data_IF_849523277644
#
_entry.id   IF_849523277644
#
_cell.length_a   1.000
_cell.length_b   1.000
_cell.length_c   1.000
_cell.angle_alpha   90.00
_cell.angle_beta   90.00
_cell.angle_gamma   90.00
#
_symmetry.space_group_name_H-M   'P 1'
#
loop_
_entity.id
_entity.type
_entity.pdbx_description
1 polymer ?
#
# COMPACT_ATOMS: atom_id res chain seq x y z
N UNK A 1 0.68 47.97 17.49
CA UNK A 1 -0.59 47.22 18.19
C UNK A 1 -0.56 46.02 18.61
N UNK A 2 -0.61 45.23 19.42
CA UNK A 2 -0.77 43.81 20.09
C UNK A 2 -1.73 43.05 18.75
N UNK A 3 -2.46 43.47 18.08
CA UNK A 3 -3.66 42.88 17.00
C UNK A 3 -3.16 42.65 15.88
N UNK A 4 -1.68 43.77 15.45
CA UNK A 4 -1.38 43.39 14.52
C UNK A 4 -0.19 42.17 14.84
N UNK A 5 0.48 41.83 15.39
CA UNK A 5 1.56 41.06 15.76
C UNK A 5 0.93 39.83 15.91
N UNK A 6 -0.47 39.16 16.47
CA UNK A 6 -0.85 38.26 16.30
C UNK A 6 -1.53 37.65 14.85
N UNK A 7 -1.83 38.81 14.26
CA UNK A 7 -2.32 38.51 13.05
C UNK A 7 -1.21 37.88 12.20
N UNK A 8 0.08 38.74 12.34
CA UNK A 8 1.11 38.49 11.84
C UNK A 8 1.50 36.65 12.06
N UNK A 9 1.89 36.82 13.71
CA UNK A 9 2.09 34.76 14.22
C UNK A 9 1.15 34.40 13.47
N UNK A 10 0.06 34.43 12.95
CA UNK A 10 -0.80 33.50 12.50
C UNK A 10 -0.49 33.00 11.45
N UNK A 11 -0.18 34.59 10.33
CA UNK A 11 0.16 34.26 9.34
C UNK A 11 1.17 33.22 9.31
N UNK A 12 2.48 33.62 9.71
CA UNK A 12 3.60 32.97 9.98
C UNK A 12 3.42 31.27 10.32
N UNK A 13 2.41 30.52 11.33
CA UNK A 13 2.47 29.59 11.49
C UNK A 13 1.32 28.98 10.81
N UNK A 14 0.29 29.32 10.05
CA UNK A 14 -0.03 28.66 8.36
C UNK A 14 0.72 28.61 7.27
N UNK A 15 1.93 29.59 7.76
CA UNK A 15 3.11 28.89 6.52
C UNK A 15 4.23 28.16 6.58
N UNK A 16 4.38 27.99 8.10
CA UNK A 16 5.07 27.23 8.89
C UNK A 16 4.51 26.05 8.81
N UNK A 17 3.14 25.33 9.05
CA UNK A 17 2.79 25.01 8.94
C UNK A 17 2.28 23.62 7.43
N UNK A 18 2.24 25.02 6.47
CA UNK A 18 2.33 24.80 4.60
C UNK A 18 3.73 23.64 3.82
N UNK A 19 4.62 24.41 4.80
CA UNK A 19 6.08 24.06 4.75
C UNK A 19 6.81 23.06 5.23
N UNK A 20 6.19 22.39 6.04
CA UNK A 20 6.51 21.65 7.12
C UNK A 20 5.74 20.08 7.46
N UNK A 21 4.44 20.12 6.90
CA UNK A 21 3.34 19.79 6.40
C UNK A 21 3.79 19.40 5.21
N UNK A 22 4.66 18.14 4.73
CA UNK A 22 4.36 17.67 3.31
C UNK A 22 3.39 17.81 3.12
N UNK A 23 2.99 17.54 1.29
CA UNK A 23 1.98 17.61 1.10
C UNK A 23 1.25 16.03 1.00
N UNK A 24 0.07 15.74 1.81
CA UNK A 24 -0.49 14.79 1.93
C UNK A 24 -0.54 13.80 0.60
N UNK A 25 0.40 13.17 -0.04
CA UNK A 25 0.55 12.81 -1.10
C UNK A 25 -0.59 11.42 -0.66
N UNK A 26 -1.80 11.03 -1.40
CA UNK A 26 -2.66 9.96 -0.76
C UNK A 26 -1.94 9.00 -2.02
N UNK A 27 -1.18 8.35 -1.27
CA UNK A 27 -0.71 7.18 -2.35
C UNK A 27 -2.21 5.79 -2.63
N UNK A 28 -2.02 5.32 -3.77
CA UNK A 28 -2.93 4.16 -3.63
C UNK A 28 -1.67 2.79 -4.11
N UNK A 29 -1.80 1.80 -3.58
CA UNK A 29 -1.20 0.53 -3.40
C UNK A 29 -1.40 -0.48 -3.95
N UNK A 30 -1.09 -1.15 -4.59
CA UNK A 30 -1.00 -2.72 -5.44
C UNK A 30 0.06 -3.54 -4.73
N UNK A 31 -0.88 -4.73 -3.79
CA UNK A 31 -0.14 -5.27 -3.35
C UNK A 31 -0.39 -6.75 -2.98
N UNK A 32 0.51 -7.81 -2.62
CA UNK A 32 0.56 -9.45 -2.80
C UNK A 32 1.06 -9.93 -1.82
N UNK A 33 -0.01 -10.88 -0.44
CA UNK A 33 0.05 -11.30 0.19
C UNK A 33 0.53 -12.56 0.23
N UNK A 34 1.37 -13.14 1.24
CA UNK A 34 1.59 -14.73 0.83
C UNK A 34 0.66 -15.28 2.29
N UNK A 35 0.19 -16.46 1.74
CA UNK A 35 -0.67 -16.58 2.56
C UNK A 35 0.12 -18.21 3.52
N UNK A 36 0.69 -18.04 4.61
CA UNK A 36 1.61 -18.89 5.15
C UNK A 36 1.01 -20.03 5.97
N UNK A 37 -0.24 -20.35 5.20
CA UNK A 37 -1.17 -21.85 5.63
C UNK A 37 -0.71 -22.72 4.20
N UNK A 38 -1.22 -22.27 3.07
CA UNK A 38 -0.76 -23.13 2.20
C UNK A 38 -0.03 -22.45 0.82
N UNK A 39 1.01 -21.07 1.34
CA UNK A 39 1.74 -20.49 0.13
C UNK A 39 1.48 -19.76 -0.84
N UNK A 40 -0.12 -19.92 -1.22
CA UNK A 40 -1.25 -18.86 -2.00
C UNK A 40 -0.82 -17.56 -1.61
N UNK A 41 -1.09 -16.80 -2.93
CA UNK A 41 -0.81 -15.84 -3.59
C UNK A 41 -1.87 -15.17 -3.56
N UNK A 42 -2.29 -13.78 -2.85
CA UNK A 42 -3.38 -12.83 -3.12
C UNK A 42 -2.78 -11.75 -3.38
N UNK A 43 -3.60 -10.82 -4.90
CA UNK A 43 -2.93 -9.75 -5.01
C UNK A 43 -4.48 -9.41 -4.87
N UNK A 44 -3.64 -7.48 -4.42
CA UNK A 44 -4.94 -6.63 -3.87
C UNK A 44 -4.79 -5.10 -3.82
N UNK A 45 -5.45 -4.22 -3.68
CA UNK A 45 -5.48 -3.31 -4.29
C UNK A 45 -5.98 -1.98 -2.72
N UNK A 46 -5.37 -0.62 -2.65
CA UNK A 46 -6.21 0.00 -1.58
C UNK A 46 -5.35 1.34 -1.44
N UNK A 47 -5.93 1.75 -0.69
CA UNK A 47 -4.91 3.11 0.09
C UNK A 47 -4.40 3.61 0.91
N UNK A 48 -4.64 2.46 1.78
CA UNK A 48 -4.10 2.13 3.39
C UNK A 48 -3.97 0.86 3.50
N UNK A 49 -2.31 0.51 3.06
CA UNK A 49 -1.80 -0.86 2.92
C UNK A 49 -1.89 -1.11 4.23
N UNK A 50 -1.30 -0.88 5.52
CA UNK A 50 -1.07 -0.86 7.05
C UNK A 50 -2.71 -1.64 7.10
N UNK A 51 -3.86 -0.50 7.01
CA UNK A 51 -5.10 -0.95 7.84
C UNK A 51 -5.26 -2.12 7.07
N UNK A 52 -5.32 -2.36 5.64
CA UNK A 52 -5.77 -3.51 4.70
C UNK A 52 -5.42 -4.85 4.92
N UNK A 53 -3.77 -4.70 5.59
CA UNK A 53 -3.04 -5.69 6.14
C UNK A 53 -3.39 -6.46 7.01
N UNK A 54 -4.00 -5.41 7.83
CA UNK A 54 -4.17 -5.73 9.48
C UNK A 54 -6.14 -6.47 9.20
N UNK A 55 -6.79 -5.81 8.43
CA UNK A 55 -8.05 -6.25 7.94
C UNK A 55 -8.14 -7.69 7.46
N UNK A 56 -6.94 -8.17 6.73
CA UNK A 56 -6.90 -9.44 6.21
C UNK A 56 -6.46 -10.76 7.00
N UNK A 57 -6.01 -10.12 7.85
CA UNK A 57 -4.98 -10.87 8.99
C UNK A 57 -6.23 -10.90 10.12
N UNK A 58 -6.88 -10.17 10.28
CA UNK A 58 -8.05 -10.34 11.00
C UNK A 58 -9.49 -11.23 10.26
N UNK A 59 -9.39 -11.63 9.57
CA UNK A 59 -10.70 -12.40 9.01
C UNK A 59 -11.61 -11.47 8.47
N UNK A 60 -11.96 -10.08 8.21
CA UNK A 60 -13.04 -9.14 7.58
C UNK A 60 -12.70 -9.91 6.30
N UNK A 61 -12.40 -10.06 5.40
CA UNK A 61 -12.29 -10.35 4.07
C UNK A 61 -12.83 -11.73 4.20
N UNK A 62 -14.39 -11.82 3.03
CA UNK A 62 -14.61 -13.29 3.21
C UNK A 62 -13.35 -14.36 1.96
N UNK A 63 -12.86 -13.61 0.86
CA UNK A 63 -12.14 -14.29 -0.08
C UNK A 63 -10.49 -14.81 0.62
N UNK A 64 -10.54 -13.90 1.86
CA UNK A 64 -9.03 -14.42 2.61
C UNK A 64 -9.08 -15.05 4.09
N UNK A 65 -10.56 -14.57 4.29
CA UNK A 65 -10.43 -15.55 5.36
C UNK A 65 -9.87 -17.15 5.99
N UNK A 66 -10.17 -18.04 5.01
CA UNK A 66 -10.20 -19.31 5.11
C UNK A 66 -8.73 -19.79 5.18
N UNK A 67 -7.75 -19.03 4.34
CA UNK A 67 -6.54 -18.67 4.24
C UNK A 67 -5.04 -17.99 4.75
N UNK A 68 -5.52 -17.20 6.15
CA UNK A 68 -4.87 -16.87 6.73
C UNK A 68 -3.67 -17.53 7.89
N UNK A 69 -2.66 -17.11 8.13
CA UNK A 69 -2.04 -15.67 8.52
C UNK A 69 -1.81 -15.14 7.12
N UNK A 70 -1.51 -14.12 6.78
CA UNK A 70 -0.97 -13.73 5.47
C UNK A 70 0.42 -12.98 6.00
N UNK A 71 1.31 -13.01 4.91
CA UNK A 71 2.50 -12.13 4.74
C UNK A 71 2.51 -11.19 4.10
N UNK A 72 2.63 -9.68 3.82
CA UNK A 72 3.01 -8.75 3.21
C UNK A 72 4.64 -9.22 2.43
N UNK A 73 4.53 -9.54 1.42
CA UNK A 73 5.79 -9.94 0.33
C UNK A 73 6.34 -9.24 -0.92
N UNK A 74 5.45 -8.16 -1.20
CA UNK A 74 5.27 -6.80 -2.37
C UNK A 74 4.50 -6.17 -1.93
N UNK A 75 4.74 -4.96 -2.46
CA UNK A 75 3.95 -3.62 -2.97
C UNK A 75 4.42 -2.74 -4.26
N UNK A 76 3.44 -2.00 -4.45
CA UNK A 76 3.93 -0.37 -5.36
C UNK A 76 2.99 0.54 -4.84
N UNK A 77 3.45 1.15 -4.97
CA UNK A 77 3.06 2.78 -4.77
C UNK A 77 2.88 3.59 -5.89
N UNK A 78 1.52 4.37 -6.12
CA UNK A 78 0.84 4.88 -7.28
C UNK A 78 0.24 6.28 -6.89
N UNK A 79 0.59 7.36 -7.24
CA UNK A 79 0.14 8.52 -7.22
C UNK A 79 -1.53 8.47 -7.70
N UNK A 80 -1.87 8.05 -8.99
CA UNK A 80 -3.25 7.73 -9.86
C UNK A 80 -3.93 6.68 -8.91
N UNK A 81 -4.83 6.61 -8.44
CA UNK A 81 -6.00 5.84 -8.66
C UNK A 81 -6.20 4.71 -9.93
N UNK A 82 -6.26 5.19 -10.86
CA UNK A 82 -6.55 4.22 -11.90
C UNK A 82 -5.26 3.81 -12.60
N UNK A 83 -4.62 4.23 -12.38
CA UNK A 83 -2.91 3.14 -12.89
C UNK A 83 -2.55 2.49 -12.08
N UNK A 84 -3.32 2.57 -10.57
CA UNK A 84 -3.29 1.38 -9.08
C UNK A 84 -4.26 0.04 -9.54
N UNK A 85 -5.66 0.52 -10.12
CA UNK A 85 -6.55 -0.38 -10.27
C UNK A 85 -5.91 -1.09 -11.48
N UNK A 86 -5.24 -0.28 -12.69
CA UNK A 86 -5.15 -1.11 -14.35
C UNK A 86 -4.38 -2.18 -13.87
N UNK A 87 -3.28 -2.18 -12.83
CA UNK A 87 -2.05 -2.86 -12.61
C UNK A 87 -2.38 -3.68 -11.95
N UNK A 88 -3.21 -3.88 -10.89
CA UNK A 88 -4.03 -4.66 -9.88
C UNK A 88 -4.69 -5.71 -11.20
N UNK A 89 -5.36 -5.46 -11.95
CA UNK A 89 -6.30 -5.97 -12.96
C UNK A 89 -4.85 -6.87 -14.35
N UNK A 90 -4.10 -6.34 -14.60
CA UNK A 90 -3.30 -6.26 -15.30
C UNK A 90 -2.23 -8.04 -14.39
N UNK A 91 -1.75 -7.67 -12.75
CA UNK A 91 -1.57 -8.80 -11.94
C UNK A 91 -2.28 -10.11 -11.88
N UNK A 92 -3.10 -9.64 -12.16
CA UNK A 92 -4.47 -10.55 -11.92
C UNK A 92 -4.71 -11.67 -13.62
N UNK A 93 -3.75 -10.42 -14.14
CA UNK A 93 -3.61 -11.75 -15.67
C UNK A 93 -2.88 -12.67 -15.62
N UNK A 94 -2.62 -13.62 -16.82
CA UNK A 94 -1.89 -14.45 -17.22
C UNK A 94 0.30 -14.10 -17.47
N UNK A 95 0.14 -12.71 -17.85
CA UNK A 95 1.07 -12.27 -18.13
C UNK A 95 2.00 -11.66 -17.06
N UNK A 96 0.91 -10.63 -16.40
CA UNK A 96 0.85 -10.21 -15.33
C UNK A 96 1.48 -11.21 -14.22
N UNK A 97 0.74 -12.25 -13.52
CA UNK A 97 1.19 -13.20 -12.86
C UNK A 97 2.99 -13.87 -13.23
N UNK A 98 2.91 -13.85 -14.66
CA UNK A 98 4.39 -14.74 -15.17
C UNK A 98 5.23 -13.35 -14.52
N UNK A 99 5.55 -11.81 -14.78
CA UNK A 99 6.13 -10.41 -14.48
C UNK A 99 6.59 -10.89 -12.74
N UNK A 100 5.07 -10.89 -12.17
CA UNK A 100 5.64 -10.95 -10.75
C UNK A 100 5.79 -12.22 -10.15
N UNK A 101 6.01 -13.10 -10.80
CA UNK A 101 6.74 -14.37 -10.23
C UNK A 101 7.84 -14.28 -10.85
N UNK A 102 8.26 -13.98 -11.94
CA UNK A 102 10.09 -13.78 -11.87
C UNK A 102 10.67 -12.62 -10.98
N UNK A 103 9.58 -11.50 -10.56
CA UNK A 103 10.04 -10.56 -9.80
C UNK A 103 10.63 -10.73 -8.61
N UNK A 104 9.42 -11.66 -7.76
CA UNK A 104 9.38 -12.53 -6.14
C UNK A 104 10.72 -13.79 -6.54
N UNK A 105 11.32 -14.15 -7.39
CA UNK A 105 11.44 -15.48 -7.62
C UNK A 105 12.24 -15.86 -6.59
N UNK A 106 13.22 -15.17 -5.79
CA UNK A 106 14.40 -15.55 -5.08
C UNK A 106 13.58 -15.65 -3.54
N UNK A 107 12.75 -14.51 -3.27
CA UNK A 107 11.75 -14.53 -2.33
C UNK A 107 11.20 -16.01 -2.02
N UNK A 108 10.36 -16.63 -3.27
CA UNK A 108 9.70 -17.82 -3.23
C UNK A 108 10.77 -18.76 -3.41
N UNK A 109 11.90 -18.92 -3.95
CA UNK A 109 12.54 -19.74 -4.18
C UNK A 109 13.57 -20.28 -2.41
N UNK A 110 13.04 -19.32 -1.52
CA UNK A 110 13.92 -19.11 -0.42
C UNK A 110 15.91 -18.95 -0.33
N UNK A 111 16.12 -18.81 -0.94
CA UNK A 111 17.50 -18.32 -1.50
C UNK A 111 17.85 -17.41 -1.00
N UNK A 112 18.84 -17.90 0.00
CA UNK A 112 19.50 -17.04 0.72
C UNK A 112 21.26 -16.25 0.29
N UNK A 113 21.41 -14.88 0.18
CA UNK A 113 22.51 -14.58 -0.72
C UNK A 113 23.87 -14.40 0.47
#
# INVERSE_FOLDING_TARGET
>A
NRKAISTLLGRLNSFYEFITSPPLLMFYYVYILQSQKNNSLYIGYTSDLRKRFKQHNNGESQATKPFRPYKLIFYEAFLSRIDAKNREIYLKGGYGRKTINGLIKKYLSGIRI
#
